data_IF_855444133213
#
_entry.id   IF_855444133213
#
_cell.length_a   1.000
_cell.length_b   1.000
_cell.length_c   1.000
_cell.angle_alpha   90.00
_cell.angle_beta   90.00
_cell.angle_gamma   90.00
#
_symmetry.space_group_name_H-M   'P 1'
#
loop_
_entity.id
_entity.type
_entity.pdbx_description
1 polymer ?
#
# COMPACT_ATOMS: atom_id res chain seq x y z
N UNK A 1 -2.14 -7.70 0.55
CA UNK A 1 -1.68 -6.94 1.55
C UNK A 1 -0.23 -5.99 0.92
N UNK A 2 -0.36 -5.04 1.04
CA UNK A 2 0.40 -3.47 0.78
C UNK A 2 -0.49 -2.50 0.25
N UNK A 3 -2.11 -2.97 0.30
CA UNK A 3 -2.75 -1.46 -0.35
C UNK A 3 -2.59 -0.44 0.59
N UNK A 4 -2.74 0.97 0.32
CA UNK A 4 -2.66 1.99 1.52
C UNK A 4 -4.25 2.39 1.51
N UNK A 5 -4.94 2.01 2.43
CA UNK A 5 -6.03 2.42 2.74
C UNK A 5 -6.35 4.01 3.92
N UNK A 6 -7.99 4.19 3.38
CA UNK A 6 -8.38 5.79 4.39
C UNK A 6 -9.01 5.15 5.40
N UNK A 7 -8.53 5.27 6.17
CA UNK A 7 -9.22 4.73 7.69
C UNK A 7 -9.90 6.01 8.54
N UNK A 8 -11.46 6.36 8.94
CA UNK A 8 -11.76 7.28 9.56
C UNK A 8 -11.02 6.54 11.06
N UNK A 9 -10.53 7.31 11.52
CA UNK A 9 -9.75 7.04 12.96
C UNK A 9 -10.27 8.23 13.93
N UNK A 10 -11.85 8.08 14.51
CA UNK A 10 -12.53 9.07 15.26
C UNK A 10 -11.56 10.27 15.20
N UNK A 11 -11.66 10.98 16.64
CA UNK A 11 -10.94 12.11 16.69
C UNK A 11 -10.17 12.46 15.66
N UNK A 12 -9.12 11.66 15.46
CA UNK A 12 -7.97 12.10 14.22
C UNK A 12 -7.88 12.11 13.41
N UNK A 13 -9.46 11.96 12.58
CA UNK A 13 -10.25 12.45 11.60
C UNK A 13 -9.79 10.90 10.32
N UNK A 14 -9.46 11.58 9.30
CA UNK A 14 -9.47 10.49 8.48
C UNK A 14 -7.75 10.53 8.19
N UNK A 15 -7.11 9.30 8.17
CA UNK A 15 -5.71 9.09 8.51
C UNK A 15 -5.43 8.18 7.21
N UNK A 16 -4.23 7.92 6.87
CA UNK A 16 -3.70 6.57 6.11
C UNK A 16 -3.28 6.10 6.10
N UNK A 17 -3.41 4.72 6.34
CA UNK A 17 -2.63 3.57 6.64
C UNK A 17 -2.61 2.20 6.11
N UNK A 18 -1.78 1.54 5.99
CA UNK A 18 -1.39 0.27 5.41
C UNK A 18 -2.07 -1.29 5.52
N UNK A 19 -2.76 -1.84 4.68
CA UNK A 19 -3.37 -2.89 4.99
C UNK A 19 -1.81 -4.10 5.13
N UNK A 20 -2.63 -4.62 5.84
CA UNK A 20 -1.36 -5.83 6.32
C UNK A 20 -2.21 -7.24 6.14
N UNK A 21 -3.40 -7.30 6.57
CA UNK A 21 -4.07 -8.22 6.64
C UNK A 21 -6.19 -8.15 6.54
N UNK A 22 -6.49 -9.23 6.68
CA UNK A 22 -8.15 -9.16 6.56
C UNK A 22 -8.23 -10.55 6.41
N UNK A 23 -9.19 -10.59 7.58
CA UNK A 23 -9.72 -11.86 8.66
C UNK A 23 -11.15 -11.56 8.30
N UNK A 24 -11.71 -12.79 8.83
CA UNK A 24 -13.46 -13.02 8.99
C UNK A 24 -13.78 -12.98 10.59
N UNK A 25 -14.54 -12.12 11.33
CA UNK A 25 -14.98 -12.72 12.62
C UNK A 25 -16.28 -13.97 12.68
N UNK A 26 -16.04 -14.27 13.48
CA UNK A 26 -17.26 -15.48 13.73
C UNK A 26 -18.66 -14.91 13.51
N UNK A 27 -18.78 -14.02 13.41
CA UNK A 27 -19.87 -13.46 12.85
C UNK A 27 -20.33 -12.94 11.30
N UNK A 28 -19.72 -13.48 10.64
CA UNK A 28 -19.03 -13.37 9.06
C UNK A 28 -18.85 -12.09 8.85
N UNK A 29 -18.16 -11.44 9.47
CA UNK A 29 -17.88 -9.72 8.98
C UNK A 29 -16.41 -9.76 8.85
N UNK A 30 -16.12 -9.03 7.65
CA UNK A 30 -14.75 -8.89 7.79
C UNK A 30 -14.02 -7.68 8.45
N UNK A 31 -13.14 -7.81 8.65
CA UNK A 31 -12.17 -6.99 9.40
C UNK A 31 -10.88 -6.97 8.83
N UNK A 32 -10.53 -5.60 8.20
CA UNK A 32 -9.14 -5.37 7.95
C UNK A 32 -8.00 -4.56 8.88
N UNK A 33 -7.04 -5.01 8.84
CA UNK A 33 -6.18 -5.12 9.60
C UNK A 33 -4.67 -3.99 8.77
N UNK A 34 -5.27 -2.91 9.80
CA UNK A 34 -4.32 -1.62 9.35
C UNK A 34 -3.14 -1.13 10.38
N UNK A 35 -2.01 -0.69 9.39
CA UNK A 35 -1.12 -0.28 9.99
C UNK A 35 -0.96 1.24 10.35
N UNK A 36 -1.05 1.89 11.23
CA UNK A 36 -1.51 3.18 11.67
C UNK A 36 -0.03 3.61 12.71
N UNK A 37 1.12 4.60 12.22
CA UNK A 37 1.82 5.31 12.72
C UNK A 37 3.04 3.85 13.45
N UNK A 38 2.84 3.13 13.29
CA UNK A 38 3.82 1.77 13.58
C UNK A 38 2.81 0.82 14.45
N UNK A 39 1.83 0.96 14.80
CA UNK A 39 0.80 0.51 15.47
C UNK A 39 -0.26 -0.16 14.46
N UNK A 40 -0.64 -1.79 14.85
CA UNK A 40 -1.64 -2.17 13.88
C UNK A 40 -3.13 -2.18 14.67
N UNK A 41 -4.19 -1.54 14.05
CA UNK A 41 -5.62 -1.59 14.11
C UNK A 41 -6.80 -2.88 13.73
N UNK A 42 -7.63 -2.48 13.86
CA UNK A 42 -9.20 -3.88 13.09
C UNK A 42 -9.82 -2.66 12.50
N UNK A 43 -9.89 -2.26 11.83
CA UNK A 43 -10.69 -1.53 11.02
C UNK A 43 -11.86 -2.06 10.26
N UNK A 44 -13.06 -2.11 10.70
CA UNK A 44 -14.08 -2.54 10.49
C UNK A 44 -15.04 -2.17 9.15
N UNK A 45 -15.67 -2.38 8.46
CA UNK A 45 -16.53 -1.69 8.07
C UNK A 45 -17.83 -0.95 8.34
N UNK A 46 -18.15 0.42 7.78
CA UNK A 46 -17.61 1.40 7.25
C UNK A 46 -16.59 2.46 7.79
N UNK A 47 -16.04 1.96 8.57
CA UNK A 47 -14.81 3.02 9.13
C UNK A 47 -13.51 3.30 8.09
N UNK A 48 -13.43 2.07 6.99
CA UNK A 48 -12.51 2.50 5.51
C UNK A 48 -13.39 2.52 4.62
N UNK A 49 -12.85 3.89 3.98
CA UNK A 49 -13.89 4.74 2.80
C UNK A 49 -13.03 4.66 1.60
N UNK A 50 -11.88 4.14 1.60
CA UNK A 50 -11.31 4.35 0.49
C UNK A 50 -10.14 2.97 0.89
N UNK A 51 -9.98 2.36 -0.34
CA UNK A 51 -9.07 1.28 -0.72
C UNK A 51 -7.95 1.73 -1.99
N UNK A 52 -6.86 2.18 -1.98
CA UNK A 52 -6.31 2.55 -2.80
C UNK A 52 -4.62 0.97 -3.22
N UNK A 53 -4.72 0.39 -4.13
CA UNK A 53 -4.13 -0.29 -4.32
C UNK A 53 -2.67 0.35 -4.94
N UNK A 54 -1.68 0.72 -3.93
CA UNK A 54 -0.37 1.68 -4.65
C UNK A 54 0.46 0.80 -4.72
N UNK A 55 0.84 0.08 -6.27
CA UNK A 55 1.38 -1.41 -6.38
C UNK A 55 3.34 -0.42 -6.30
N UNK A 56 3.82 -0.35 -5.14
CA UNK A 56 5.31 -0.31 -5.41
C UNK A 56 5.84 -1.36 -6.23
N UNK A 57 5.72 -1.33 -7.14
CA UNK A 57 6.96 -1.53 -8.20
C UNK A 57 7.76 -0.85 -8.12
N UNK A 58 8.71 -1.47 -7.31
CA UNK A 58 10.50 -1.25 -7.15
C UNK A 58 10.55 -1.62 -9.03
N UNK A 59 10.17 -0.54 -9.83
CA UNK A 59 10.88 -0.75 -11.35
C UNK A 59 12.72 -1.13 -10.99
N UNK A 60 12.50 -2.15 -11.75
CA UNK A 60 13.98 -2.04 -11.75
C UNK A 60 14.35 -1.09 -12.62
N UNK A 61 15.26 -0.01 -12.14
CA UNK A 61 15.76 0.78 -13.07
C UNK A 61 16.38 0.17 -14.44
N UNK A 62 15.60 -0.18 -15.56
CA UNK A 62 16.31 -0.77 -16.59
C UNK A 62 17.81 0.06 -16.73
N UNK A 63 18.99 -0.82 -16.45
CA UNK A 63 19.86 0.11 -16.47
C UNK A 63 20.37 0.32 -18.16
N UNK A 64 20.02 1.99 -17.56
CA UNK A 64 20.03 2.79 -19.04
C UNK A 64 21.24 2.59 -19.34
N UNK A 65 22.12 1.30 -19.38
CA UNK A 65 23.73 1.35 -19.98
C UNK A 65 23.24 2.10 -21.97
N UNK A 66 24.24 3.04 -21.52
CA UNK A 66 24.21 4.03 -22.77
C UNK A 66 25.21 3.37 -23.67
N UNK A 67 25.19 2.86 -24.50
CA UNK A 67 25.52 2.26 -25.58
C UNK A 67 26.43 3.05 -26.65
N UNK A 68 27.92 3.80 -26.13
CA UNK A 68 28.57 4.41 -26.69
C UNK A 68 28.70 3.91 -28.14
N UNK A 69 28.63 3.72 -29.56
CA UNK A 69 29.58 3.46 -30.76
C UNK A 69 29.74 3.98 -30.75
N UNK A 70 31.33 3.69 -30.71
CA UNK A 70 32.50 4.28 -31.20
C UNK A 70 33.08 3.65 -32.81
N UNK A 71 32.89 4.40 -33.96
CA UNK A 71 33.09 4.20 -35.09
C UNK A 71 34.87 5.10 -35.05
N UNK A 72 35.79 3.99 -35.35
CA UNK A 72 37.17 4.98 -35.58
C UNK A 72 36.98 4.61 -36.92
N UNK A 73 37.34 5.53 -38.11
CA UNK A 73 37.95 4.90 -39.56
C UNK A 73 39.35 5.57 -39.36
N UNK A 74 40.23 4.49 -39.78
CA UNK A 74 41.56 4.84 -40.06
C UNK A 74 41.95 5.10 -41.76
#
# INVERSE_FOLDING_TARGET
PGDIVAVRHGIKGRTEGLVIGSHIDYAGRQIIEVQLDGELYNAWYPTVTRVRRTISYTRPSIDRRRTIDRRVYW
#
